data_IF_176429188001
#
_entry.id   IF_176429188001
#
_cell.length_a   1.000
_cell.length_b   1.000
_cell.length_c   1.000
_cell.angle_alpha   90.00
_cell.angle_beta   90.00
_cell.angle_gamma   90.00
#
_symmetry.space_group_name_H-M   'P 1'
#
loop_
_entity.id
_entity.type
_entity.pdbx_description
1 polymer ?
#
# COMPACT_ATOMS: atom_id res chain seq x y z
N UNK A 1 -34.72 8.46 22.70
CA UNK A 1 -32.92 8.59 22.23
C UNK A 1 -33.37 8.98 21.04
N UNK A 2 -32.84 10.00 20.56
CA UNK A 2 -32.60 10.76 18.89
C UNK A 2 -31.46 9.70 18.25
N UNK A 3 -31.95 9.46 16.82
CA UNK A 3 -31.34 8.60 16.29
C UNK A 3 -30.22 9.30 16.04
N UNK A 4 -28.70 8.52 16.37
CA UNK A 4 -27.35 9.64 16.26
C UNK A 4 -27.03 9.46 14.85
N UNK A 5 -26.65 11.04 14.76
CA UNK A 5 -26.00 11.30 13.25
C UNK A 5 -25.39 10.01 12.95
N UNK A 6 -25.30 9.02 11.89
CA UNK A 6 -24.78 8.60 11.33
C UNK A 6 -23.54 9.33 10.85
N UNK A 7 -22.35 9.20 11.28
CA UNK A 7 -21.14 9.74 10.08
C UNK A 7 -21.50 9.24 8.88
N UNK A 8 -21.75 10.34 7.72
CA UNK A 8 -22.02 9.62 6.59
C UNK A 8 -20.54 9.34 5.57
N UNK A 9 -20.35 8.07 5.42
CA UNK A 9 -19.43 7.26 5.05
C UNK A 9 -19.34 7.74 3.90
N UNK A 10 -19.81 7.88 3.15
CA UNK A 10 -20.18 8.42 1.21
C UNK A 10 -19.36 9.30 1.41
N UNK A 11 -19.78 10.58 1.94
CA UNK A 11 -19.54 11.73 1.84
C UNK A 11 -17.97 11.92 2.17
N UNK A 12 -17.60 11.22 3.27
CA UNK A 12 -16.50 10.89 4.04
C UNK A 12 -15.32 9.88 2.90
N UNK A 13 -16.02 9.04 2.40
CA UNK A 13 -14.99 8.19 1.39
C UNK A 13 -14.76 9.50 -0.20
N UNK A 14 -15.85 10.10 -0.40
CA UNK A 14 -15.85 11.05 -1.30
C UNK A 14 -14.17 12.34 -1.18
N UNK A 15 -14.70 12.70 0.10
CA UNK A 15 -13.75 13.70 0.78
C UNK A 15 -12.03 13.05 0.59
N UNK A 16 -11.83 11.72 1.01
CA UNK A 16 -10.62 11.26 1.40
C UNK A 16 -9.93 10.69 -0.28
N UNK A 17 -11.22 10.69 -1.25
CA UNK A 17 -10.14 10.38 -3.00
C UNK A 17 -9.80 11.94 -3.32
N UNK A 18 -10.88 12.89 -3.11
CA UNK A 18 -10.60 14.50 -2.99
C UNK A 18 -8.63 15.24 -2.38
N UNK A 19 -8.79 14.52 -1.45
CA UNK A 19 -7.63 14.87 -0.92
C UNK A 19 -6.95 14.24 -1.11
N UNK A 20 -6.62 12.78 -1.31
CA UNK A 20 -5.49 12.17 -1.72
C UNK A 20 -4.91 12.59 -3.08
N UNK A 21 -6.12 13.25 -3.76
CA UNK A 21 -5.34 13.53 -5.28
C UNK A 21 -4.80 14.59 -4.64
N UNK A 22 -5.51 15.71 -4.19
CA UNK A 22 -4.51 16.73 -3.48
C UNK A 22 -2.88 16.59 -3.35
N UNK A 23 -2.74 15.69 -2.52
CA UNK A 23 -1.83 14.96 -2.08
C UNK A 23 -0.83 14.30 -2.99
N UNK A 24 -1.21 14.09 -4.51
CA UNK A 24 -0.87 13.27 -5.37
C UNK A 24 -0.46 11.85 -5.25
N UNK A 25 -1.31 11.23 -4.74
CA UNK A 25 -1.83 9.81 -4.88
C UNK A 25 -2.73 9.84 -6.04
N UNK A 26 -2.65 9.02 -7.18
CA UNK A 26 -3.30 8.77 -8.10
C UNK A 26 -5.07 7.90 -8.37
N UNK A 27 -4.80 7.09 -6.84
CA UNK A 27 -6.17 6.24 -6.33
C UNK A 27 -6.10 5.99 -4.98
N UNK A 28 -7.00 6.26 -4.45
CA UNK A 28 -7.10 5.45 -2.61
C UNK A 28 -8.26 4.34 -3.27
N UNK A 29 -8.09 3.62 -2.28
CA UNK A 29 -9.40 2.01 -2.06
C UNK A 29 -9.53 1.79 -0.67
N UNK A 30 -10.61 1.06 -0.08
CA UNK A 30 -10.93 0.93 1.07
C UNK A 30 -10.90 -0.70 1.09
N UNK A 31 -10.73 -1.59 2.08
CA UNK A 31 -10.90 -2.89 2.30
C UNK A 31 -10.91 -3.14 4.27
N UNK A 32 -11.53 -4.24 3.98
CA UNK A 32 -11.59 -4.63 5.43
C UNK A 32 -10.71 -5.48 5.65
N UNK A 33 -10.20 -6.07 7.15
CA UNK A 33 -9.27 -6.72 7.44
C UNK A 33 -9.10 -7.73 7.19
N UNK A 34 -9.96 -8.96 6.66
CA UNK A 34 -10.05 -9.63 6.49
C UNK A 34 -8.95 -10.35 5.53
N UNK A 35 -7.67 -11.00 5.77
CA UNK A 35 -6.99 -11.15 4.87
C UNK A 35 -7.13 -13.08 4.54
N UNK A 36 -8.24 -13.86 5.09
CA UNK A 36 -8.29 -15.36 5.27
C UNK A 36 -8.08 -15.84 3.98
N UNK A 37 -8.44 -14.95 2.39
CA UNK A 37 -7.90 -15.72 1.61
C UNK A 37 -6.61 -15.88 1.00
N UNK A 38 -6.02 -14.37 1.48
CA UNK A 38 -4.61 -14.83 0.77
C UNK A 38 -3.62 -15.42 1.86
N UNK A 39 -3.72 -15.38 3.28
CA UNK A 39 -2.80 -16.05 4.05
C UNK A 39 -2.66 -17.91 3.72
N UNK A 40 -3.55 -18.50 3.18
CA UNK A 40 -3.04 -19.69 2.75
C UNK A 40 -2.12 -19.87 1.09
N UNK A 41 -2.45 -18.78 0.57
CA UNK A 41 -0.85 -18.76 -0.50
C UNK A 41 0.10 -18.17 -0.46
N UNK A 42 0.30 -17.23 0.85
CA UNK A 42 1.80 -16.69 1.57
C UNK A 42 2.02 -17.83 2.44
N UNK A 43 1.20 -18.36 2.84
CA UNK A 43 1.67 -19.48 4.03
C UNK A 43 2.88 -20.50 3.08
N UNK A 44 2.06 -21.03 2.14
CA UNK A 44 2.48 -21.61 1.28
C UNK A 44 3.85 -21.24 0.23
N UNK A 45 3.50 -19.89 -0.47
CA UNK A 45 4.79 -19.46 -0.51
C UNK A 45 6.20 -19.31 -0.19
N UNK A 46 6.17 -18.76 1.57
CA UNK A 46 7.17 -18.99 2.45
C UNK A 46 7.32 -20.18 2.61
N UNK A 47 6.82 -21.19 2.89
CA UNK A 47 7.22 -22.62 3.03
C UNK A 47 7.81 -23.20 1.80
N UNK A 48 7.70 -22.74 0.14
CA UNK A 48 8.72 -23.48 -0.83
C UNK A 48 9.79 -22.44 -0.29
N UNK A 49 10.38 -21.78 0.16
CA UNK A 49 11.35 -20.88 0.04
C UNK A 49 11.61 -19.64 -0.92
N UNK A 50 10.31 -19.49 -1.68
CA UNK A 50 10.19 -18.41 -2.75
C UNK A 50 10.84 -16.57 -2.17
N UNK A 51 10.50 -16.66 -1.19
CA UNK A 51 11.25 -15.04 -0.62
C UNK A 51 12.80 -14.83 -0.90
N UNK A 52 13.19 -16.29 -1.46
CA UNK A 52 14.94 -15.89 -1.17
C UNK A 52 15.76 -15.51 -0.02
N UNK A 53 16.26 -14.97 -0.15
CA UNK A 53 17.38 -13.64 1.13
C UNK A 53 16.36 -13.27 1.67
N UNK A 54 15.20 -12.66 1.83
CA UNK A 54 14.62 -12.10 1.91
C UNK A 54 13.27 -11.99 3.41
N UNK A 55 14.60 -12.69 4.43
CA UNK A 55 14.54 -13.45 5.71
C UNK A 55 13.28 -12.63 6.25
N UNK A 56 13.21 -11.30 6.26
CA UNK A 56 12.15 -10.63 6.82
C UNK A 56 10.36 -10.85 6.74
N UNK A 57 10.35 -11.63 5.68
CA UNK A 57 9.18 -11.82 5.20
C UNK A 57 8.34 -13.20 6.11
N UNK A 58 9.38 -13.86 6.63
CA UNK A 58 9.28 -14.53 7.71
C UNK A 58 9.09 -14.16 8.97
N UNK A 59 9.58 -13.43 9.45
CA UNK A 59 9.34 -12.80 10.83
C UNK A 59 7.96 -11.70 10.58
N UNK A 60 7.19 -12.18 12.03
CA UNK A 60 5.93 -11.39 12.67
C UNK A 60 5.15 -11.69 11.36
N UNK A 61 4.72 -12.88 10.97
CA UNK A 61 3.67 -13.58 10.07
C UNK A 61 2.22 -13.08 10.35
N UNK A 62 2.27 -13.22 12.07
CA UNK A 62 0.92 -12.74 12.41
C UNK A 62 0.14 -11.21 12.01
N UNK A 63 1.12 -10.31 12.59
CA UNK A 63 1.54 -8.66 12.19
C UNK A 63 1.17 -8.85 10.11
N UNK A 64 1.42 -9.52 9.33
CA UNK A 64 1.09 -9.41 8.42
C UNK A 64 -0.23 -9.80 7.82
N UNK A 65 -0.93 -11.01 8.71
CA UNK A 65 -2.04 -11.54 8.48
C UNK A 65 -3.12 -10.28 8.90
N UNK A 66 -2.81 -9.87 10.64
CA UNK A 66 -3.75 -9.26 11.21
C UNK A 66 -3.96 -7.86 11.69
N UNK A 67 -4.25 -7.03 10.58
CA UNK A 67 -4.09 -5.91 10.84
C UNK A 67 -4.35 -4.84 12.33
N UNK A 68 -5.06 -5.69 12.87
CA UNK A 68 -5.13 -5.73 14.53
C UNK A 68 -4.15 -5.64 15.96
N UNK A 69 -2.85 -6.35 15.10
CA UNK A 69 -1.70 -6.36 15.82
C UNK A 69 -0.75 -5.53 15.29
N UNK A 70 -1.05 -4.72 14.43
CA UNK A 70 -0.32 -3.52 13.94
C UNK A 70 -0.77 -2.01 14.75
N UNK A 71 -2.74 -2.10 14.54
CA UNK A 71 -3.13 -1.10 15.13
C UNK A 71 -4.06 -1.69 15.88
N UNK A 72 -4.72 -1.60 17.24
CA UNK A 72 -5.62 -2.09 17.85
C UNK A 72 -7.50 -1.59 17.35
N UNK A 73 -7.85 -2.51 17.49
CA UNK A 73 -9.45 -2.21 16.72
C UNK A 73 -9.43 -1.78 15.22
N UNK A 74 -8.50 -1.81 14.33
CA UNK A 74 -8.18 -1.72 12.49
C UNK A 74 -10.02 -2.30 12.47
N UNK A 75 -10.43 -1.47 11.63
CA UNK A 75 -11.73 -2.30 11.01
C UNK A 75 -11.42 -1.65 9.58
N UNK A 76 -10.89 -1.49 8.90
CA UNK A 76 -10.80 -0.58 7.75
C UNK A 76 -9.32 -0.12 7.44
N UNK A 77 -9.00 -0.54 6.19
CA UNK A 77 -7.55 -0.35 5.76
C UNK A 77 -8.39 0.44 4.27
N UNK A 78 -6.86 1.97 4.88
CA UNK A 78 -7.10 2.71 3.50
C UNK A 78 -6.20 2.23 2.45
N UNK A 79 -5.40 1.78 1.51
CA UNK A 79 -4.87 1.54 0.58
C UNK A 79 -4.86 2.96 -0.33
N UNK A 80 -3.14 3.59 -0.71
CA UNK A 80 -3.15 4.37 -1.45
C UNK A 80 -2.09 4.05 -2.37
N UNK A 81 -2.08 4.73 -3.85
CA UNK A 81 -0.93 3.92 -4.66
C UNK A 81 -0.62 5.93 -5.61
N UNK A 82 0.48 5.62 -5.95
CA UNK A 82 1.25 7.26 -6.41
C UNK A 82 1.91 6.43 -8.17
N UNK A 83 1.81 7.25 -8.75
CA UNK A 83 2.38 6.92 -10.17
C UNK A 83 4.12 7.53 -9.74
N UNK A 84 4.80 6.84 -10.29
CA UNK A 84 6.44 6.99 -10.43
C UNK A 84 6.87 7.26 -11.42
N UNK A 85 6.47 7.14 -12.41
CA UNK A 85 6.96 7.11 -14.40
C UNK A 85 7.20 8.38 -14.35
N UNK A 86 7.94 9.37 -14.31
CA UNK A 86 7.71 11.14 -14.89
C UNK A 86 8.15 10.77 -16.22
N UNK A 87 9.08 9.60 -16.70
CA UNK A 87 9.11 9.73 -18.72
C UNK A 87 8.77 8.14 -19.19
N UNK A 88 8.34 7.32 -19.65
CA UNK A 88 8.35 6.46 -20.52
C UNK A 88 10.26 5.62 -20.39
N UNK A 89 10.43 4.66 -19.73
CA UNK A 89 11.36 3.78 -19.77
C UNK A 89 12.43 3.57 -20.78
N UNK A 90 13.16 3.75 -21.07
CA UNK A 90 13.95 3.49 -22.27
C UNK A 90 13.98 2.04 -23.02
N UNK A 91 14.06 2.01 -24.27
CA UNK A 91 13.83 0.88 -24.83
C UNK A 91 14.88 0.05 -24.26
N UNK A 92 14.90 -1.49 -24.30
CA UNK A 92 15.86 -2.13 -23.98
C UNK A 92 17.26 -2.01 -24.80
N UNK A 93 16.96 -1.68 -26.41
CA UNK A 93 18.06 -1.16 -26.96
C UNK A 93 19.26 -0.12 -26.54
N UNK A 94 18.67 0.48 -25.66
CA UNK A 94 19.18 2.06 -25.20
C UNK A 94 19.80 1.81 -23.54
N UNK A 95 19.23 0.40 -23.18
CA UNK A 95 19.92 0.32 -21.95
C UNK A 95 21.62 -0.15 -22.44
N UNK A 96 22.59 0.27 -21.17
CA UNK A 96 24.10 -0.27 -21.31
C UNK A 96 23.87 -1.51 -21.61
N UNK A 97 24.74 -2.18 -22.36
CA UNK A 97 24.94 -3.59 -22.20
C UNK A 97 26.38 -3.81 -22.19
N UNK A 98 27.35 -2.91 -21.92
CA UNK A 98 28.50 -3.08 -21.73
C UNK A 98 30.08 -2.39 -22.21
N UNK A 99 29.40 -1.02 -21.52
CA UNK A 99 30.19 0.33 -21.10
C UNK A 99 30.63 0.12 -19.11
N UNK A 100 30.37 -0.92 -18.74
CA UNK A 100 30.52 -0.90 -17.07
C UNK A 100 29.56 -0.23 -16.24
N UNK A 101 28.43 0.47 -17.21
CA UNK A 101 27.59 1.09 -16.63
C UNK A 101 26.57 0.85 -16.56
N UNK A 102 25.23 1.16 -15.28
CA UNK A 102 23.92 -0.17 -15.26
C UNK A 102 22.73 1.26 -15.11
N UNK A 103 21.89 0.06 -15.62
CA UNK A 103 19.98 1.17 -15.30
C UNK A 103 19.74 0.36 -13.97
N UNK A 104 19.46 2.20 -13.07
CA UNK A 104 18.91 2.00 -11.70
C UNK A 104 17.25 1.68 -12.13
N UNK A 105 16.81 1.12 -11.63
CA UNK A 105 15.25 0.61 -11.39
C UNK A 105 14.61 1.90 -11.35
N UNK A 106 13.66 2.39 -12.11
CA UNK A 106 12.96 3.95 -11.69
C UNK A 106 12.43 3.90 -10.24
N UNK A 107 11.95 3.42 -9.75
CA UNK A 107 11.59 3.21 -8.09
C UNK A 107 12.28 3.67 -7.38
N UNK A 108 13.59 3.05 -7.94
CA UNK A 108 15.09 3.81 -6.78
C UNK A 108 15.74 4.93 -6.88
N UNK A 109 15.24 5.57 -8.36
CA UNK A 109 15.43 6.83 -8.98
C UNK A 109 15.47 7.95 -8.16
N UNK A 110 15.57 9.37 -7.80
CA UNK A 110 15.19 10.70 -7.27
C UNK A 110 15.12 10.22 -5.59
N UNK A 111 14.02 11.10 -4.97
CA UNK A 111 13.53 10.70 -3.66
C UNK A 111 13.31 9.68 -3.27
N UNK A 112 13.88 8.92 -2.32
CA UNK A 112 13.37 8.22 -1.68
C UNK A 112 12.15 8.00 -1.29
N UNK A 113 11.23 7.08 -1.84
CA UNK A 113 9.60 7.44 -1.73
C UNK A 113 8.86 6.35 -0.55
N UNK A 114 9.90 6.02 0.61
CA UNK A 114 9.22 5.84 1.87
C UNK A 114 8.65 7.13 2.74
N UNK A 115 10.22 7.90 2.71
CA UNK A 115 9.91 9.35 2.95
C UNK A 115 8.55 10.10 2.16
N UNK A 116 8.36 10.55 1.18
CA UNK A 116 7.76 10.83 0.06
C UNK A 116 6.12 10.31 0.40
N UNK A 117 6.01 9.27 0.65
CA UNK A 117 4.39 8.47 0.47
C UNK A 117 4.36 8.96 2.34
N UNK A 118 4.97 8.18 3.04
CA UNK A 118 4.60 8.61 4.23
C UNK A 118 4.12 9.56 4.99
N UNK A 119 5.00 10.50 4.35
CA UNK A 119 4.31 12.06 4.86
C UNK A 119 2.92 12.56 4.21
N UNK A 120 2.99 12.43 2.83
CA UNK A 120 1.37 12.31 2.35
C UNK A 120 0.50 11.57 3.12
N UNK A 121 0.49 10.41 3.15
CA UNK A 121 -0.14 9.23 4.25
C UNK A 121 -0.62 10.50 5.66
N UNK A 122 0.83 10.49 6.04
CA UNK A 122 0.40 11.44 7.20
C UNK A 122 -0.41 12.35 7.52
N UNK A 123 -0.45 13.20 6.16
CA UNK A 123 -1.20 14.67 5.50
C UNK A 123 -2.53 14.03 5.45
N UNK A 124 -2.87 13.06 4.68
CA UNK A 124 -4.37 12.29 4.98
C UNK A 124 -4.93 11.84 6.04
N UNK A 125 -3.76 11.23 6.57
CA UNK A 125 -4.68 10.54 8.37
C UNK A 125 -4.69 11.80 8.89
N UNK A 126 -4.44 12.80 8.98
CA UNK A 126 -4.66 13.53 9.77
C UNK A 126 -6.09 14.61 9.25
N UNK A 127 -6.20 14.69 7.90
CA UNK A 127 -7.91 15.64 7.21
C UNK A 127 -8.98 14.59 7.74
N UNK A 128 -8.30 12.98 7.90
CA UNK A 128 -9.47 12.19 8.25
C UNK A 128 -9.91 12.16 9.74
N UNK A 129 -9.33 12.50 10.47
CA UNK A 129 -8.97 12.43 11.76
C UNK A 129 -9.82 13.46 12.26
N UNK A 130 -9.85 14.80 11.43
CA UNK A 130 -10.39 16.15 11.57
C UNK A 130 -11.85 15.91 12.06
N UNK A 131 -11.98 15.02 10.73
CA UNK A 131 -14.09 14.71 10.22
C UNK A 131 -14.36 13.37 11.09
N UNK A 132 -13.49 12.60 11.33
CA UNK A 132 -13.89 10.97 12.14
C UNK A 132 -12.55 10.88 12.57
N UNK A 133 -12.66 11.54 13.96
CA UNK A 133 -11.30 11.25 14.98
C UNK A 133 -11.16 9.64 15.49
N UNK A 134 -10.12 9.18 15.27
CA UNK A 134 -9.74 8.03 15.88
C UNK A 134 -8.74 7.55 15.99
N UNK A 135 -8.09 5.86 16.43
CA UNK A 135 -6.99 5.43 15.81
C UNK A 135 -6.17 5.24 14.64
N UNK A 136 -5.51 5.50 14.18
CA UNK A 136 -4.71 5.06 12.90
C UNK A 136 -3.13 5.07 12.86
N UNK A 137 -2.58 4.13 11.98
CA UNK A 137 -1.27 4.00 11.63
C UNK A 137 -0.87 4.06 10.24
N UNK A 138 0.10 5.02 9.57
CA UNK A 138 0.38 5.10 8.47
C UNK A 138 1.70 4.07 8.17
N UNK A 139 1.95 2.99 7.33
CA UNK A 139 2.73 2.38 6.80
C UNK A 139 3.10 2.55 4.96
N UNK A 140 4.89 2.38 5.12
CA UNK A 140 4.92 1.92 3.59
C UNK A 140 6.22 1.22 3.62
N UNK A 141 6.20 0.11 3.04
CA UNK A 141 7.29 -0.74 2.58
C UNK A 141 7.77 -1.73 3.93
N UNK A 142 8.39 -0.68 4.69
CA UNK A 142 9.34 -1.87 6.13
C UNK A 142 8.92 -1.40 7.33
N UNK A 143 7.20 -1.72 7.23
CA UNK A 143 6.42 -2.44 8.27
C UNK A 143 5.72 -3.62 8.01
N UNK A 144 5.71 -4.52 9.02
CA UNK A 144 5.17 -6.51 7.92
C UNK A 144 3.81 -5.80 7.86
N UNK A 145 3.20 -5.74 6.55
CA UNK A 145 2.00 -5.13 6.09
C UNK A 145 1.52 -5.92 4.73
N UNK A 146 0.42 -6.60 4.32
CA UNK A 146 0.61 -7.04 3.12
C UNK A 146 0.09 -6.14 2.00
N UNK A 147 0.78 -5.08 1.42
CA UNK A 147 0.32 -3.92 1.41
C UNK A 147 -0.15 -4.46 -0.25
N UNK A 148 0.48 -5.68 -0.86
CA UNK A 148 -0.31 -5.73 -2.69
C UNK A 148 -1.51 -6.49 -2.36
N UNK A 149 -1.90 -7.78 -1.19
CA UNK A 149 -3.14 -8.30 -1.03
C UNK A 149 -3.88 -7.00 -0.76
N UNK A 150 -3.59 -6.45 0.08
CA UNK A 150 -4.56 -4.97 0.44
C UNK A 150 -4.95 -4.35 -0.17
N UNK A 151 -3.79 -3.82 -1.44
CA UNK A 151 -4.26 -2.79 -2.45
C UNK A 151 -5.21 -3.34 -3.66
N UNK A 152 -4.72 -4.95 -3.84
CA UNK A 152 -5.96 -5.72 -4.51
C UNK A 152 -7.18 -5.78 -4.30
N UNK A 153 -7.45 -6.26 -2.94
CA UNK A 153 -8.56 -6.17 -1.88
C UNK A 153 -9.46 -5.06 -2.17
N UNK A 154 -8.65 -3.70 -1.79
CA UNK A 154 -9.23 -2.22 -1.77
C UNK A 154 -9.41 -1.60 -3.64
N UNK A 155 -9.22 -2.50 -4.25
CA UNK A 155 -9.50 -2.18 -5.68
C UNK A 155 -8.45 -1.37 -6.36
N UNK A 156 -7.37 -1.28 -6.14
CA UNK A 156 -6.62 -0.96 -6.40
C UNK A 156 -5.92 -1.29 -8.25
N UNK A 157 -5.82 -2.65 -8.23
CA UNK A 157 -5.21 -3.33 -9.22
C UNK A 157 -6.28 -5.07 -8.88
N UNK A 158 -4.99 -5.57 -9.78
CA UNK A 158 -5.19 -7.26 -9.67
C UNK A 158 -3.41 -8.01 -9.62
N UNK A 159 -3.01 -8.83 -8.74
CA UNK A 159 -1.67 -9.33 -8.45
C UNK A 159 -1.08 -9.68 -10.07
N UNK A 160 -0.35 -9.70 -10.54
CA UNK A 160 0.05 -9.98 -11.54
C UNK A 160 1.19 -11.50 -11.84
N UNK A 161 0.87 -12.02 -12.42
CA UNK A 161 2.23 -13.32 -12.50
C UNK A 161 3.38 -12.94 -11.66
N UNK A 162 4.19 -11.99 -12.38
CA UNK A 162 5.04 -11.16 -12.01
C UNK A 162 5.18 -10.92 -10.35
N UNK A 163 4.35 -10.94 -9.44
CA UNK A 163 3.75 -10.79 -8.66
C UNK A 163 3.85 -8.98 -8.05
N UNK A 164 3.54 -8.38 -8.93
CA UNK A 164 3.37 -7.02 -8.50
C UNK A 164 1.79 -6.72 -9.06
N UNK A 165 1.32 -5.55 -7.90
CA UNK A 165 -0.04 -5.28 -8.30
C UNK A 165 -0.20 -4.75 -9.58
N UNK A 166 -0.88 -4.93 -10.52
CA UNK A 166 -1.11 -4.16 -11.64
C UNK A 166 -2.80 -3.73 -11.87
N UNK A 167 -2.49 -2.12 -12.81
CA UNK A 167 -3.94 -1.39 -12.81
C UNK A 167 -3.78 -0.63 -14.39
#
# INVERSE_FOLDING_TARGET
MGPGSGMDTERLAAQIDTWAKELGFAQVGFADVDLSAYAPAFRHWLAQRFHGEMEYLKRNLDKRLVPAALEPATVCVISARMDYLGSPPPAASDLPTNDGSAYIAEYARGRDYHKTVRRRLARLARKIDAEAPGRYRAFTDSAPVLEKPLGEKAGLGWIGKNTLLLS
#
